data_IF_702686592085
#
_entry.id   IF_702686592085
#
_cell.length_a   1.000
_cell.length_b   1.000
_cell.length_c   1.000
_cell.angle_alpha   90.00
_cell.angle_beta   90.00
_cell.angle_gamma   90.00
#
_symmetry.space_group_name_H-M   'P 1'
#
loop_
_entity.id
_entity.type
_entity.pdbx_description
1 polymer ?
#
# COMPACT_ATOMS: atom_id res chain seq x y z
N UNK A 1 -19.95 39.38 -29.92
CA UNK A 1 -18.56 39.49 -30.21
C UNK A 1 -17.76 37.47 -31.07
N UNK A 2 -17.59 37.46 -32.54
CA UNK A 2 -17.69 36.70 -33.48
C UNK A 2 -15.91 35.94 -32.76
N UNK A 3 -15.64 36.17 -31.92
CA UNK A 3 -14.00 35.50 -31.44
C UNK A 3 -13.95 34.81 -30.37
N UNK A 4 -15.19 34.47 -29.92
CA UNK A 4 -15.26 33.43 -28.87
C UNK A 4 -15.07 31.98 -29.14
N UNK A 5 -14.22 31.27 -28.91
CA UNK A 5 -14.00 29.45 -29.13
C UNK A 5 -15.20 28.72 -28.30
N UNK A 6 -15.36 27.75 -29.02
CA UNK A 6 -15.78 26.59 -28.90
C UNK A 6 -15.71 26.04 -27.89
N UNK A 7 -14.38 26.00 -27.24
CA UNK A 7 -13.94 25.66 -26.21
C UNK A 7 -14.13 26.74 -24.86
N UNK A 8 -14.32 27.68 -24.86
CA UNK A 8 -14.02 29.13 -24.45
C UNK A 8 -15.33 28.83 -23.72
N UNK A 9 -16.59 28.67 -25.01
CA UNK A 9 -18.54 28.63 -24.49
C UNK A 9 -18.59 27.29 -23.50
N UNK A 10 -17.89 26.19 -24.33
CA UNK A 10 -17.86 24.98 -23.02
C UNK A 10 -17.45 24.75 -21.88
N UNK A 11 -16.18 25.86 -21.78
CA UNK A 11 -15.40 26.07 -20.57
C UNK A 11 -16.37 26.96 -19.07
N UNK A 12 -17.58 28.08 -20.06
CA UNK A 12 -18.02 28.91 -19.34
C UNK A 12 -19.47 28.20 -18.79
N UNK A 13 -20.42 27.56 -19.73
CA UNK A 13 -21.23 26.47 -18.92
C UNK A 13 -20.76 25.29 -17.73
N UNK A 14 -19.84 24.99 -17.88
CA UNK A 14 -18.94 23.32 -17.12
C UNK A 14 -18.54 24.02 -15.96
N UNK A 15 -17.85 25.68 -15.60
CA UNK A 15 -17.86 26.02 -14.37
C UNK A 15 -18.24 26.86 -13.71
N UNK A 16 -19.58 27.26 -14.36
CA UNK A 16 -20.80 28.33 -13.87
C UNK A 16 -21.84 27.70 -13.27
N UNK A 17 -22.15 26.47 -14.66
CA UNK A 17 -24.11 26.52 -14.19
C UNK A 17 -23.60 24.48 -13.35
N UNK A 18 -22.21 23.29 -13.96
CA UNK A 18 -22.30 22.51 -13.81
C UNK A 18 -21.20 22.02 -13.13
N UNK A 19 -20.69 22.84 -12.39
CA UNK A 19 -19.09 22.76 -11.56
C UNK A 19 -18.93 21.41 -10.50
N UNK A 20 -20.64 21.30 -10.29
CA UNK A 20 -21.02 20.08 -9.45
C UNK A 20 -20.92 19.06 -9.84
N UNK A 21 -21.06 18.79 -10.83
CA UNK A 21 -21.23 17.58 -11.90
C UNK A 21 -19.58 17.45 -11.84
N UNK A 22 -19.17 18.72 -12.38
CA UNK A 22 -17.72 18.03 -12.87
C UNK A 22 -16.84 17.62 -11.47
N UNK A 23 -17.18 18.55 -10.14
CA UNK A 23 -16.44 17.86 -9.59
C UNK A 23 -16.87 16.44 -8.97
N UNK A 24 -18.25 16.20 -8.76
CA UNK A 24 -18.52 14.33 -8.83
C UNK A 24 -17.81 13.66 -9.84
N UNK A 25 -17.47 14.05 -11.06
CA UNK A 25 -16.59 13.38 -12.04
C UNK A 25 -15.05 13.34 -11.42
N UNK A 26 -14.58 14.23 -11.11
CA UNK A 26 -12.99 14.13 -10.54
C UNK A 26 -13.05 13.19 -9.35
N UNK A 27 -14.47 12.81 -7.93
CA UNK A 27 -14.24 12.20 -7.08
C UNK A 27 -14.26 10.91 -8.00
N UNK A 28 -15.26 10.28 -8.82
CA UNK A 28 -14.93 9.27 -9.31
C UNK A 28 -13.92 8.74 -10.28
N UNK A 29 -13.49 9.91 -10.77
CA UNK A 29 -12.34 9.71 -11.53
C UNK A 29 -10.66 8.91 -10.41
N UNK A 30 -10.99 9.72 -9.30
CA UNK A 30 -9.41 9.35 -8.10
C UNK A 30 -10.43 8.31 -7.75
N UNK A 31 -11.57 7.73 -7.30
CA UNK A 31 -12.44 6.09 -6.92
C UNK A 31 -11.76 5.28 -7.96
N UNK A 32 -12.26 5.66 -9.01
CA UNK A 32 -11.41 4.52 -10.02
C UNK A 32 -9.79 3.66 -10.07
N UNK A 33 -9.01 5.46 -10.39
CA UNK A 33 -7.39 4.92 -9.67
C UNK A 33 -7.19 3.96 -8.50
N UNK A 34 -8.29 4.55 -7.61
CA UNK A 34 -7.57 3.77 -6.40
C UNK A 34 -8.33 1.87 -6.71
N UNK A 35 -9.60 1.82 -7.44
CA UNK A 35 -10.27 0.61 -7.72
C UNK A 35 -9.17 -0.30 -8.34
N UNK A 36 -8.51 0.59 -9.67
CA UNK A 36 -7.80 -0.38 -10.06
C UNK A 36 -6.41 -0.96 -9.56
N UNK A 37 -5.54 -0.07 -9.18
CA UNK A 37 -4.43 -0.12 -8.38
C UNK A 37 -5.06 -1.44 -7.01
N UNK A 38 -6.13 -1.10 -6.25
CA UNK A 38 -6.52 -2.32 -5.31
C UNK A 38 -6.92 -3.69 -5.82
N UNK A 39 -7.74 -3.10 -6.56
CA UNK A 39 -8.45 -4.99 -7.81
C UNK A 39 -6.82 -5.86 -8.17
N UNK A 40 -5.92 -5.25 -8.94
CA UNK A 40 -4.54 -5.58 -9.06
C UNK A 40 -3.40 -5.45 -8.63
N UNK A 41 -3.62 -5.24 -6.95
CA UNK A 41 -2.68 -5.78 -5.73
C UNK A 41 -2.77 -6.71 -5.60
N UNK A 42 -1.57 -7.98 -6.08
CA UNK A 42 -1.80 -8.64 -5.05
C UNK A 42 -0.68 -9.44 -4.54
N UNK A 43 -1.23 -9.39 -3.19
CA UNK A 43 0.03 -9.96 -1.78
C UNK A 43 0.78 -11.83 -1.98
N UNK A 44 2.19 -11.79 -2.57
CA UNK A 44 2.40 -13.13 -2.89
C UNK A 44 2.22 -13.67 -1.05
N UNK A 45 1.61 -14.20 -1.27
CA UNK A 45 1.91 -15.36 0.22
C UNK A 45 3.39 -16.44 -0.10
N UNK A 46 3.61 -16.67 1.12
CA UNK A 46 5.09 -17.21 1.25
C UNK A 46 6.33 -17.16 1.35
N UNK A 47 6.16 -15.44 1.42
CA UNK A 47 7.12 -14.70 1.36
C UNK A 47 7.75 -14.86 3.09
N UNK A 48 8.93 -15.05 3.69
CA UNK A 48 9.06 -14.56 4.98
C UNK A 48 9.25 -13.33 5.18
N UNK A 49 8.37 -12.00 5.78
CA UNK A 49 8.65 -10.91 5.91
C UNK A 49 9.43 -10.64 7.38
N UNK A 50 10.40 -9.74 7.30
CA UNK A 50 11.13 -9.88 8.80
C UNK A 50 10.17 -8.70 9.30
N UNK A 51 9.39 -8.85 10.72
CA UNK A 51 8.95 -8.20 11.38
C UNK A 51 9.73 -7.62 12.64
N UNK A 52 10.27 -5.91 12.22
CA UNK A 52 11.19 -5.11 13.07
C UNK A 52 10.78 -4.93 13.93
N UNK A 53 9.86 -5.04 14.46
CA UNK A 53 8.92 -4.90 15.70
C UNK A 53 9.57 -5.93 16.49
N UNK A 54 8.89 -6.76 16.14
CA UNK A 54 9.33 -8.52 16.49
C UNK A 54 10.97 -8.61 16.89
N UNK A 55 12.16 -8.40 16.00
CA UNK A 55 13.01 -8.21 16.29
C UNK A 55 14.11 -6.77 17.34
N UNK A 56 13.06 -5.72 17.32
CA UNK A 56 13.65 -4.62 18.11
C UNK A 56 13.04 -5.16 19.61
N UNK A 57 11.84 -5.64 19.63
CA UNK A 57 11.06 -5.95 21.14
C UNK A 57 11.96 -7.23 22.01
N UNK A 58 13.02 -8.49 21.37
CA UNK A 58 13.95 -9.02 21.14
C UNK A 58 14.63 -9.10 22.53
N UNK A 59 14.09 -9.72 23.86
CA UNK A 59 14.93 -9.44 24.94
C UNK A 59 16.39 -10.57 24.50
N UNK A 60 16.93 -9.87 25.52
CA UNK A 60 18.62 -11.08 25.68
C UNK A 60 18.19 -13.00 26.29
N UNK A 61 16.94 -12.89 26.98
CA UNK A 61 16.94 -14.34 27.37
C UNK A 61 16.16 -15.10 26.58
N UNK A 62 15.61 -14.34 25.22
CA UNK A 62 15.09 -15.11 23.65
C UNK A 62 16.59 -15.36 22.62
N UNK A 63 17.32 -14.63 22.78
CA UNK A 63 18.50 -14.63 22.32
C UNK A 63 19.69 -15.52 22.49
N UNK A 64 19.76 -16.67 23.51
CA UNK A 64 20.56 -17.58 23.87
C UNK A 64 20.07 -18.44 24.51
N UNK A 65 20.45 -19.85 24.27
CA UNK A 65 20.33 -20.82 25.73
C UNK A 65 21.51 -21.87 25.82
N UNK A 66 21.90 -21.86 26.97
CA UNK A 66 22.96 -23.09 27.33
C UNK A 66 22.63 -24.12 27.37
N UNK A 67 22.79 -24.98 26.35
CA UNK A 67 22.97 -26.20 26.22
C UNK A 67 24.39 -26.97 26.79
N UNK A 68 24.11 -28.02 27.61
CA UNK A 68 25.44 -28.84 27.80
C UNK A 68 25.64 -30.07 27.05
N UNK A 69 26.29 -30.30 25.76
CA UNK A 69 25.91 -31.33 25.17
C UNK A 69 27.08 -32.50 25.71
N UNK A 70 26.98 -33.95 25.64
CA UNK A 70 28.00 -34.99 26.03
C UNK A 70 29.17 -34.85 25.27
N UNK A 71 29.90 -35.37 25.44
CA UNK A 71 31.03 -35.62 24.49
C UNK A 71 31.06 -36.21 23.50
N UNK A 72 31.49 -36.06 22.56
CA UNK A 72 31.13 -36.84 21.03
C UNK A 72 30.12 -36.23 20.40
N UNK A 73 29.38 -35.53 20.92
CA UNK A 73 27.98 -35.29 20.74
C UNK A 73 27.51 -34.02 20.33
N UNK A 74 26.45 -33.77 19.16
CA UNK A 74 26.50 -32.17 18.42
C UNK A 74 25.35 -31.66 19.20
N UNK A 75 25.45 -30.52 19.00
CA UNK A 75 24.26 -30.08 19.90
C UNK A 75 23.14 -29.52 18.97
N UNK A 76 21.58 -30.22 19.15
CA UNK A 76 20.69 -30.54 17.70
C UNK A 76 19.95 -28.69 17.79
N UNK A 77 20.52 -28.29 16.47
CA UNK A 77 19.92 -26.72 16.67
C UNK A 77 19.02 -26.73 15.34
N UNK A 78 17.86 -26.96 15.32
CA UNK A 78 16.48 -27.03 14.96
C UNK A 78 15.62 -27.61 14.94
N UNK A 79 14.65 -26.20 15.14
CA UNK A 79 12.87 -26.11 15.24
C UNK A 79 12.97 -25.56 14.05
#
# INVERSE_FOLDING_TARGET
>A
DLSTTNTHEIGKVLYTDYIHLFQLSGMILLVAMIGAIVLTFRKREGIKRQSYFKQISRERKEGVELTDPKYNEGVKIDA
#
